data_IF_658740571891
#
_entry.id   IF_658740571891
#
_cell.length_a   1.000
_cell.length_b   1.000
_cell.length_c   1.000
_cell.angle_alpha   90.00
_cell.angle_beta   90.00
_cell.angle_gamma   90.00
#
_symmetry.space_group_name_H-M   'P 1'
#
loop_
_entity.id
_entity.type
_entity.pdbx_description
1 polymer ?
#
# COMPACT_ATOMS: atom_id res chain seq x y z
N UNK A 1 3.62 14.64 8.45
CA UNK A 1 3.89 12.72 8.54
C UNK A 1 3.80 12.87 9.90
N UNK A 2 2.67 11.99 10.93
CA UNK A 2 3.25 11.92 12.33
C UNK A 2 3.17 10.84 12.76
N UNK A 3 3.19 9.28 12.51
CA UNK A 3 4.19 8.03 12.46
C UNK A 3 4.01 7.16 11.87
N UNK A 4 5.08 7.00 11.65
CA UNK A 4 5.83 5.71 10.73
C UNK A 4 5.73 4.61 11.46
N UNK A 5 5.43 3.12 10.99
CA UNK A 5 5.32 2.01 11.73
C UNK A 5 5.42 0.82 10.32
N UNK A 6 5.56 -0.11 11.02
CA UNK A 6 5.53 -1.24 10.30
C UNK A 6 5.28 -2.31 11.19
N UNK A 7 5.40 -3.62 10.43
CA UNK A 7 5.37 -5.63 10.81
C UNK A 7 5.92 -6.26 10.11
N UNK A 8 7.27 -7.04 10.56
CA UNK A 8 8.43 -7.48 9.34
C UNK A 8 7.89 -8.85 10.22
N UNK A 9 7.13 -9.88 9.41
CA UNK A 9 7.35 -10.91 9.83
C UNK A 9 7.95 -12.26 9.13
N UNK A 10 8.40 -13.30 9.52
CA UNK A 10 8.61 -14.34 9.08
C UNK A 10 8.13 -15.61 9.99
N UNK A 11 7.75 -16.77 8.78
CA UNK A 11 7.33 -18.18 9.31
C UNK A 11 8.69 -19.17 8.93
N UNK A 12 9.24 -20.02 10.18
CA UNK A 12 10.04 -20.61 10.07
C UNK A 12 11.18 -20.35 10.06
N UNK A 13 12.07 -18.95 10.04
CA UNK A 13 12.94 -18.57 9.55
C UNK A 13 13.84 -17.89 10.48
N UNK A 14 13.37 -18.01 11.86
CA UNK A 14 14.06 -17.01 12.72
C UNK A 14 15.42 -17.02 12.83
N UNK A 15 15.66 -19.01 12.63
CA UNK A 15 17.40 -18.93 12.84
C UNK A 15 18.27 -17.70 11.94
N UNK A 16 17.49 -17.38 11.04
CA UNK A 16 18.07 -16.71 9.90
C UNK A 16 18.38 -15.36 9.95
N UNK A 17 17.58 -14.89 11.06
CA UNK A 17 16.67 -13.50 11.51
C UNK A 17 16.45 -12.92 10.69
N UNK A 18 15.17 -13.46 9.79
CA UNK A 18 14.97 -12.80 8.18
C UNK A 18 14.22 -12.03 8.66
N UNK A 19 13.04 -11.66 9.47
CA UNK A 19 12.38 -10.59 9.94
C UNK A 19 13.58 -9.37 10.76
N UNK A 20 14.47 -9.38 11.46
CA UNK A 20 14.74 -8.92 11.68
C UNK A 20 16.06 -7.74 11.05
N UNK A 21 16.68 -8.58 9.67
CA UNK A 21 17.35 -7.94 9.10
C UNK A 21 16.42 -7.15 7.75
N UNK A 22 15.10 -7.33 7.50
CA UNK A 22 13.99 -6.77 6.67
C UNK A 22 13.93 -5.28 7.36
N UNK A 23 13.77 -5.93 8.86
CA UNK A 23 13.82 -4.10 9.34
C UNK A 23 14.61 -3.36 9.72
N UNK A 24 15.93 -3.96 9.91
CA UNK A 24 17.52 -3.09 9.66
C UNK A 24 17.32 -2.39 7.99
N UNK A 25 17.25 -3.37 7.57
CA UNK A 25 17.44 -2.59 5.84
C UNK A 25 16.53 -1.82 5.52
N UNK A 26 15.05 -1.26 6.20
CA UNK A 26 14.18 -0.68 5.79
C UNK A 26 14.60 0.65 6.88
N UNK A 27 15.04 0.77 7.96
CA UNK A 27 15.64 1.40 8.61
C UNK A 27 16.93 2.32 8.18
N UNK A 28 17.73 1.24 7.54
CA UNK A 28 18.69 2.24 6.95
C UNK A 28 18.36 2.46 5.57
N UNK A 29 17.45 2.51 4.85
CA UNK A 29 16.93 3.43 3.75
C UNK A 29 16.36 4.37 4.22
N UNK A 30 15.37 4.04 5.45
CA UNK A 30 14.20 5.70 5.39
C UNK A 30 15.43 6.18 6.37
N UNK A 31 16.62 5.93 7.18
CA UNK A 31 16.91 7.38 7.53
C UNK A 31 18.19 8.01 6.83
N UNK A 32 18.23 6.89 5.26
CA UNK A 32 19.24 8.11 4.26
C UNK A 32 18.28 8.92 4.14
N UNK A 33 17.10 8.72 4.27
CA UNK A 33 15.87 9.38 3.31
C UNK A 33 14.93 10.60 4.73
N UNK A 34 15.90 10.57 6.11
CA UNK A 34 15.71 11.71 6.80
C UNK A 34 14.35 11.30 8.01
N UNK A 35 13.99 9.40 7.54
CA UNK A 35 12.90 9.09 8.43
C UNK A 35 13.10 7.51 8.78
N UNK A 36 12.36 7.35 10.24
CA UNK A 36 12.44 6.02 10.83
C UNK A 36 11.04 5.54 10.82
N UNK A 37 11.09 4.08 10.86
CA UNK A 37 10.15 3.53 11.17
C UNK A 37 10.31 2.85 12.59
N UNK A 38 8.96 2.44 13.48
CA UNK A 38 8.89 1.67 14.34
C UNK A 38 8.14 0.90 13.71
N UNK A 39 9.36 -0.58 13.97
CA UNK A 39 9.00 -1.97 13.13
C UNK A 39 8.66 -2.84 14.08
N UNK A 40 7.51 -3.64 14.26
CA UNK A 40 7.63 -4.99 14.90
C UNK A 40 8.16 -5.89 14.01
N UNK A 41 8.84 -6.61 15.25
CA UNK A 41 9.72 -7.81 14.57
C UNK A 41 8.75 -9.42 15.03
N UNK A 42 7.91 -9.96 13.95
CA UNK A 42 7.23 -11.26 14.24
C UNK A 42 7.90 -12.40 14.03
N UNK A 43 7.94 -13.48 14.96
CA UNK A 43 8.79 -14.90 14.61
C UNK A 43 7.52 -15.75 14.25
N UNK A 44 6.74 -16.25 13.51
CA UNK A 44 5.47 -17.29 13.44
C UNK A 44 6.19 -18.03 13.15
N UNK A 45 5.86 -19.11 13.87
CA UNK A 45 6.05 -20.97 14.25
C UNK A 45 4.65 -21.81 13.92
N UNK A 46 3.58 -20.60 13.18
CA UNK A 46 2.04 -21.45 13.14
C UNK A 46 2.16 -22.31 12.13
N UNK A 47 2.76 -22.48 11.33
CA UNK A 47 3.08 -23.07 10.02
C UNK A 47 4.16 -23.71 9.47
N UNK A 48 4.60 -25.02 9.88
CA UNK A 48 5.84 -25.57 9.37
C UNK A 48 6.11 -26.03 7.91
N UNK A 49 4.87 -25.83 7.28
CA UNK A 49 5.19 -26.24 6.03
C UNK A 49 5.21 -24.99 4.47
N UNK A 50 5.14 -24.04 5.50
CA UNK A 50 4.59 -22.61 4.58
C UNK A 50 5.85 -21.74 5.25
N UNK A 51 7.10 -21.55 4.81
CA UNK A 51 7.84 -20.69 4.86
C UNK A 51 8.09 -19.45 4.01
N UNK A 52 7.80 -18.74 4.64
CA UNK A 52 7.75 -17.39 4.02
C UNK A 52 8.06 -15.87 4.52
N UNK A 53 7.96 -14.45 4.52
CA UNK A 53 8.59 -13.60 5.22
C UNK A 53 7.37 -12.41 4.12
N UNK A 54 7.12 -11.46 5.21
CA UNK A 54 6.92 -10.42 4.73
C UNK A 54 7.07 -9.22 5.24
N UNK A 55 7.00 -8.27 4.69
CA UNK A 55 7.24 -6.15 5.31
C UNK A 55 6.53 -5.41 4.77
N UNK A 56 5.45 -4.97 6.04
CA UNK A 56 4.48 -3.89 5.60
C UNK A 56 5.30 -2.63 6.59
N UNK A 57 5.03 -1.75 6.11
CA UNK A 57 5.01 -0.47 6.49
C UNK A 57 4.20 0.57 6.26
N UNK A 58 3.56 1.41 6.75
CA UNK A 58 2.36 2.28 6.77
C UNK A 58 2.69 3.59 7.61
N UNK A 59 2.33 4.92 6.95
CA UNK A 59 2.43 5.80 7.94
C UNK A 59 0.70 6.77 7.79
N UNK A 60 0.70 7.15 9.02
CA UNK A 60 -0.31 8.39 9.31
C UNK A 60 0.09 9.58 8.69
N UNK A 61 -0.20 10.60 7.67
CA UNK A 61 0.03 11.97 7.35
C UNK A 61 -0.81 12.48 8.18
N UNK A 62 -0.13 14.04 8.04
CA UNK A 62 -0.76 15.34 8.68
C UNK A 62 -2.51 15.71 8.20
N UNK A 63 -2.92 15.24 7.57
CA UNK A 63 -4.56 15.30 7.00
C UNK A 63 -5.30 13.95 7.56
N UNK A 64 -4.75 12.84 8.21
CA UNK A 64 -5.21 11.40 8.04
C UNK A 64 -5.21 10.43 7.60
N UNK A 65 -4.83 10.44 6.34
CA UNK A 65 -4.25 9.78 4.64
C UNK A 65 -3.80 8.62 5.68
N UNK A 66 -3.94 7.37 5.48
CA UNK A 66 -2.91 5.79 5.76
C UNK A 66 -2.39 5.89 4.39
N UNK A 67 -1.37 5.44 4.23
CA UNK A 67 -0.40 5.24 2.70
C UNK A 67 0.59 3.84 3.27
N UNK A 68 0.57 2.85 2.86
CA UNK A 68 1.34 1.81 2.76
C UNK A 68 2.32 1.44 1.82
N UNK A 69 3.04 0.71 2.04
CA UNK A 69 4.29 0.11 1.29
C UNK A 69 4.57 -1.50 2.12
N UNK A 70 4.40 -2.35 1.10
CA UNK A 70 5.06 -3.87 1.14
C UNK A 70 5.88 -4.05 0.52
N UNK A 71 6.66 -5.26 1.02
CA UNK A 71 7.43 -6.50 -0.01
C UNK A 71 7.50 -7.53 0.77
N UNK A 72 7.63 -8.68 0.03
CA UNK A 72 7.62 -10.23 0.13
C UNK A 72 8.39 -10.60 -0.10
N UNK A 73 8.98 -11.99 1.06
CA UNK A 73 10.27 -12.77 0.48
C UNK A 73 9.87 -13.71 -0.55
N UNK A 74 10.86 -13.97 -1.63
CA UNK A 74 11.02 -15.06 -2.16
C UNK A 74 11.65 -15.95 -2.50
N UNK A 75 11.78 -16.63 -3.52
CA UNK A 75 13.30 -18.12 -3.58
C UNK A 75 14.36 -16.65 -4.17
N UNK A 76 15.42 -16.77 -3.50
CA UNK A 76 17.04 -16.11 -4.15
C UNK A 76 16.84 -14.54 -3.71
N UNK A 77 15.48 -14.19 -3.26
CA UNK A 77 15.58 -12.34 -3.19
C UNK A 77 15.78 -12.55 -1.64
N UNK A 78 16.92 -11.28 -1.07
CA UNK A 78 17.63 -11.52 0.38
C UNK A 78 16.69 -10.71 0.96
N UNK A 79 16.79 -10.74 2.78
CA UNK A 79 15.95 -9.93 3.33
C UNK A 79 16.52 -9.02 3.14
N UNK A 80 17.60 -8.16 2.75
CA UNK A 80 17.93 -6.86 2.99
C UNK A 80 16.78 -6.11 1.30
N UNK A 81 16.56 -6.92 0.74
CA UNK A 81 16.31 -6.63 -0.74
C UNK A 81 14.79 -6.31 -0.30
N UNK A 82 14.31 -7.22 0.35
CA UNK A 82 12.59 -7.38 0.86
C UNK A 82 12.16 -6.18 1.60
N UNK A 83 12.97 -5.55 2.58
CA UNK A 83 13.20 -4.39 3.76
C UNK A 83 13.27 -2.83 2.88
N UNK A 84 14.11 -3.30 1.59
CA UNK A 84 14.55 -1.94 0.81
C UNK A 84 13.35 -1.65 0.07
N UNK A 85 12.91 -2.50 -0.99
CA UNK A 85 11.76 -2.33 -1.36
C UNK A 85 10.45 -2.29 -0.95
N UNK A 86 9.88 -2.58 0.17
CA UNK A 86 9.07 -1.65 1.00
C UNK A 86 9.40 -0.97 1.36
N UNK A 87 10.31 -0.31 1.56
CA UNK A 87 10.82 1.19 2.02
C UNK A 87 10.42 1.88 0.87
N UNK A 88 10.97 1.68 -0.33
CA UNK A 88 11.33 2.51 -1.85
C UNK A 88 9.57 2.57 -2.03
N UNK A 89 8.46 1.13 -1.96
CA UNK A 89 7.64 1.23 -1.83
C UNK A 89 6.29 2.47 -1.26
N UNK A 90 6.50 2.35 -0.22
CA UNK A 90 6.11 3.59 1.09
C UNK A 90 6.67 4.80 0.53
N UNK A 91 7.97 5.41 0.34
CA UNK A 91 8.69 6.36 0.24
C UNK A 91 7.97 7.12 -1.57
N UNK A 92 7.72 6.02 -2.30
CA UNK A 92 7.20 6.97 -3.38
C UNK A 92 5.87 7.24 -3.16
N UNK A 93 4.64 6.59 -2.25
CA UNK A 93 3.42 7.26 -2.16
C UNK A 93 3.72 8.06 -1.52
N UNK A 94 4.23 8.46 -0.04
CA UNK A 94 4.54 9.82 0.71
C UNK A 94 5.27 11.35 -0.02
N UNK A 95 6.15 10.30 -1.41
CA UNK A 95 6.67 11.58 -1.63
C UNK A 95 5.96 12.46 -3.29
N UNK A 96 4.84 11.51 -3.23
CA UNK A 96 3.67 11.89 -4.28
C UNK A 96 2.57 12.49 -3.83
N UNK A 97 2.59 12.52 -2.49
CA UNK A 97 1.45 13.44 -1.64
C UNK A 97 -0.06 13.08 -1.80
N UNK A 98 -0.33 11.44 -2.25
CA UNK A 98 -1.45 11.48 -2.84
C UNK A 98 -2.17 11.05 -1.42
N UNK A 99 -2.73 10.82 -1.59
CA UNK A 99 -5.00 10.12 -0.68
C UNK A 99 -4.43 8.98 0.25
N UNK A 100 -4.30 8.03 -1.17
CA UNK A 100 -4.57 7.30 -1.18
C UNK A 100 -3.14 6.30 -1.49
N UNK A 101 -2.45 4.70 -1.35
CA UNK A 101 -1.20 4.45 -2.27
C UNK A 101 -2.14 3.59 -3.47
N UNK A 102 -1.04 3.44 -4.26
CA UNK A 102 -1.90 2.39 -5.91
C UNK A 102 -2.38 1.24 -5.84
N UNK A 103 -2.13 0.19 -3.81
CA UNK A 103 -2.91 -0.72 -3.94
C UNK A 103 -4.58 -0.50 -3.06
N UNK A 104 -4.63 0.92 -2.58
CA UNK A 104 -5.87 1.15 -1.51
C UNK A 104 -6.78 1.55 -2.89
N UNK A 105 -6.02 2.56 -3.87
CA UNK A 105 -7.10 2.80 -4.84
C UNK A 105 -7.73 2.16 -5.75
N UNK A 106 -7.18 0.94 -5.98
CA UNK A 106 -7.41 -0.43 -6.72
C UNK A 106 -8.63 -0.53 -5.50
N UNK A 107 -8.58 -1.01 -4.35
CA UNK A 107 -9.22 -1.71 -3.24
C UNK A 107 -10.63 -0.39 -3.66
N UNK A 108 -10.42 0.76 -3.32
CA UNK A 108 -11.68 1.83 -2.95
C UNK A 108 -12.79 1.80 -3.77
N UNK A 109 -12.04 1.20 -5.09
CA UNK A 109 -13.09 1.08 -6.33
C UNK A 109 -14.75 0.95 -5.87
N UNK A 110 -14.89 -0.48 -5.12
CA UNK A 110 -15.75 -0.69 -5.21
C UNK A 110 -17.09 0.21 -3.99
N UNK A 111 -16.49 0.45 -3.28
CA UNK A 111 -17.25 0.97 -2.10
C UNK A 111 -17.33 2.80 -2.43
N UNK A 112 -16.17 2.84 -3.59
CA UNK A 112 -16.61 4.39 -3.85
C UNK A 112 -17.53 4.35 -5.07
N UNK A 113 -17.79 2.97 -5.62
CA UNK A 113 -18.61 2.87 -6.75
C UNK A 113 -20.24 2.82 -5.83
N UNK A 114 -20.74 2.31 -4.46
CA UNK A 114 -21.72 2.03 -3.80
C UNK A 114 -21.88 3.14 -3.04
N UNK A 115 -20.99 4.09 -2.51
CA UNK A 115 -21.34 5.80 -1.66
C UNK A 115 -22.03 5.92 -2.19
N UNK A 116 -23.06 6.81 -1.49
CA UNK A 116 -24.17 7.82 -1.73
C UNK A 116 -23.27 9.45 -2.40
N UNK A 117 -23.66 10.06 -2.96
CA UNK A 117 -23.15 11.17 -3.65
C UNK A 117 -21.60 11.04 -4.67
N UNK A 118 -20.74 12.25 -4.11
CA UNK A 118 -19.61 12.49 -4.59
C UNK A 118 -18.52 11.80 -4.25
N UNK A 119 -17.79 10.91 -4.55
CA UNK A 119 -16.25 10.57 -3.72
C UNK A 119 -14.95 10.38 -4.49
N UNK A 120 -14.07 11.36 -3.76
CA UNK A 120 -12.77 11.96 -4.55
C UNK A 120 -11.79 11.15 -4.07
N UNK A 121 -10.72 10.35 -4.47
CA UNK A 121 -9.74 10.47 -4.12
C UNK A 121 -8.37 10.70 -5.27
N UNK A 122 -6.95 11.33 -4.34
CA UNK A 122 -5.74 10.86 -5.54
C UNK A 122 -4.45 9.78 -5.15
N UNK A 123 -4.87 9.36 -6.27
CA UNK A 123 -3.74 8.19 -6.34
C UNK A 123 -2.20 8.17 -7.39
N UNK A 124 -1.18 7.87 -7.02
CA UNK A 124 0.08 8.56 -7.80
C UNK A 124 0.05 7.66 -9.35
N UNK A 125 -0.45 7.03 -9.39
CA UNK A 125 -0.83 6.19 -10.57
C UNK A 125 -1.97 5.60 -11.10
N UNK A 126 -2.48 5.25 -12.21
CA UNK A 126 -3.83 4.37 -12.53
C UNK A 126 -3.16 3.16 -12.92
N UNK A 127 -3.03 1.98 -12.34
CA UNK A 127 -2.84 0.69 -12.41
C UNK A 127 -3.84 0.01 -13.56
N UNK A 128 -3.56 -1.39 -14.31
CA UNK A 128 -4.40 -1.78 -15.03
C UNK A 128 -5.56 -2.47 -14.15
N UNK A 129 -5.36 -2.70 -13.16
CA UNK A 129 -6.15 -3.39 -12.02
C UNK A 129 -7.27 -2.00 -11.56
N UNK A 130 -6.72 -0.63 -11.39
CA UNK A 130 -7.42 0.65 -10.71
C UNK A 130 -8.70 0.51 -12.43
N UNK A 131 -7.68 0.41 -13.85
CA UNK A 131 -8.61 0.62 -14.53
C UNK A 131 -9.91 -0.43 -14.82
N UNK A 132 -9.82 -1.70 -14.66
CA UNK A 132 -10.54 -3.12 -14.96
C UNK A 132 -11.72 -2.35 -14.18
N UNK A 133 -11.18 -1.87 -12.85
CA UNK A 133 -11.97 -2.20 -11.84
C UNK A 133 -13.01 -1.09 -11.92
N UNK A 134 -12.48 0.19 -12.07
CA UNK A 134 -13.48 1.33 -12.48
C UNK A 134 -14.73 0.81 -14.09
N UNK A 135 -13.69 0.12 -14.66
CA UNK A 135 -14.69 0.26 -16.16
C UNK A 135 -15.65 -1.11 -15.64
N UNK A 136 -15.39 -2.16 -14.70
CA UNK A 136 -15.90 -2.95 -14.09
C UNK A 136 -17.33 -2.31 -13.42
N UNK A 137 -17.17 -1.89 -12.43
CA UNK A 137 -18.13 -0.97 -11.59
C UNK A 137 -19.28 -0.26 -12.03
N UNK A 138 -18.63 0.42 -12.95
CA UNK A 138 -20.03 1.20 -13.82
C UNK A 138 -20.57 0.36 -14.73
N UNK A 139 -19.86 -1.16 -15.71
CA UNK A 139 -21.07 -1.90 -16.55
C UNK A 139 -21.92 -2.56 -15.38
N UNK A 140 -21.35 -2.75 -14.08
CA UNK A 140 -22.58 -3.47 -13.42
C UNK A 140 -23.33 -1.94 -12.63
N UNK A 141 -22.95 -1.25 -12.17
CA UNK A 141 -24.01 -0.58 -11.34
C UNK A 141 -24.42 0.43 -11.27
N UNK A 142 -24.07 1.18 -12.91
CA UNK A 142 -24.65 1.98 -13.58
C UNK A 142 -23.83 3.68 -13.13
N UNK A 143 -22.47 3.40 -12.39
CA UNK A 143 -21.99 5.02 -11.95
C UNK A 143 -20.56 5.23 -13.07
N UNK A 144 -20.50 6.16 -12.95
CA UNK A 144 -19.73 7.16 -13.52
C UNK A 144 -18.62 7.65 -12.79
N UNK A 145 -17.27 7.25 -13.15
CA UNK A 145 -15.98 7.13 -12.52
C UNK A 145 -15.03 8.86 -13.49
N UNK A 146 -14.59 9.25 -13.04
CA UNK A 146 -13.85 9.96 -13.60
C UNK A 146 -12.26 10.13 -13.68
N UNK A 147 -11.66 10.19 -14.31
CA UNK A 147 -10.33 9.66 -14.16
C UNK A 147 -9.10 10.86 -14.77
N UNK A 148 -8.50 11.95 -14.27
CA UNK A 148 -8.27 13.21 -14.43
C UNK A 148 -7.00 13.09 -13.98
N UNK A 149 -6.14 13.57 -14.60
CA UNK A 149 -4.72 13.94 -13.92
C UNK A 149 -4.64 15.57 -13.28
N UNK A 150 -3.98 15.70 -11.94
CA UNK A 150 -3.86 16.88 -11.39
C UNK A 150 -2.66 17.26 -10.71
N UNK A 151 -1.80 18.01 -11.45
CA UNK A 151 0.27 18.03 -11.29
C UNK A 151 0.19 16.63 -11.59
N UNK A 152 1.15 15.53 -10.38
CA UNK A 152 1.50 14.58 -10.66
C UNK A 152 0.70 13.71 -10.62
N UNK A 153 -0.09 13.91 -9.45
CA UNK A 153 -1.37 12.79 -9.46
C UNK A 153 -2.56 12.18 -10.55
N UNK A 154 -3.11 11.47 -9.98
CA UNK A 154 -4.69 11.13 -10.52
C UNK A 154 -6.09 11.03 -9.70
N UNK A 155 -6.76 11.96 -10.33
CA UNK A 155 -7.74 12.11 -9.23
C UNK A 155 -8.48 11.48 -10.18
N UNK A 156 -9.35 10.46 -8.93
CA UNK A 156 -10.30 9.57 -9.16
C UNK A 156 -11.82 10.11 -8.42
N UNK A 157 -12.94 10.04 -9.33
CA UNK A 157 -13.90 10.60 -8.86
C UNK A 157 -15.29 10.02 -9.05
N UNK A 158 -16.14 9.69 -8.27
CA UNK A 158 -17.53 9.33 -8.93
C UNK A 158 -18.32 10.17 -8.34
N UNK A 159 -19.33 10.36 -9.20
CA UNK A 159 -20.54 11.27 -8.98
C UNK A 159 -21.73 10.43 -9.50
N UNK A 160 -22.84 11.23 -8.49
CA UNK A 160 -23.94 10.54 -8.44
C UNK A 160 -24.38 9.09 -7.43
N UNK A 161 -25.57 8.80 -7.46
CA UNK A 161 -26.13 7.32 -6.98
C UNK A 161 -25.90 6.07 -7.76
N UNK A 162 -25.55 5.18 -7.06
CA UNK A 162 -25.56 3.60 -7.71
C UNK A 162 -26.96 4.00 -7.99
N UNK A 163 -27.50 3.00 -9.55
CA UNK A 163 -28.66 2.86 -9.66
C UNK A 163 -29.33 1.47 -8.91
N UNK A 164 -29.99 2.21 -8.21
CA UNK A 164 -31.31 1.36 -7.46
C UNK A 164 -32.23 0.49 -8.57
N UNK A 165 -31.82 -1.25 -8.16
CA UNK A 165 -32.66 -1.78 -8.82
C UNK A 165 -33.96 -2.06 -8.16
#
# INVERSE_FOLDING_TARGET
MEKLRGVSVCTFLEDRRVAERQAKATNNYLRSHGLEAEIRVVNDKSNPLQKGSSLVLWVETSTGALLGGDAIGEIRKTSEVVGREAAENLFREVEAHATVDVHLADMLVPYVALADGESVYLTRAVTDHLDTNIWLAQEILGVKFQVTRVGNLYRIEKSGKPLRS
#
